data_IF_607516008669
#
_entry.id   IF_607516008669
#
_cell.length_a   1.000
_cell.length_b   1.000
_cell.length_c   1.000
_cell.angle_alpha   90.00
_cell.angle_beta   90.00
_cell.angle_gamma   90.00
#
_symmetry.space_group_name_H-M   'P 1'
#
loop_
_entity.id
_entity.type
_entity.pdbx_description
1 polymer ?
#
# COMPACT_ATOMS: atom_id res chain seq x y z
N UNK A 1 -19.23 -12.46 3.60
CA UNK A 1 -19.99 -11.60 3.56
C UNK A 1 -19.32 -10.43 3.20
N UNK A 2 -20.06 -9.68 1.66
CA UNK A 2 -19.52 -8.58 0.63
C UNK A 2 -19.75 -7.48 1.67
N UNK A 3 -18.31 -6.80 1.68
CA UNK A 3 -18.52 -5.59 2.35
C UNK A 3 -18.39 -4.54 1.72
N UNK A 4 -19.54 -3.67 1.32
CA UNK A 4 -20.09 -2.78 0.98
C UNK A 4 -19.90 -1.09 1.51
N UNK A 5 -19.19 -0.54 0.53
CA UNK A 5 -18.72 1.23 0.83
C UNK A 5 -19.63 1.92 -0.14
N UNK A 6 -20.21 2.78 0.44
CA UNK A 6 -21.02 4.15 -0.17
C UNK A 6 -20.06 5.20 -0.07
N UNK A 7 -19.98 5.69 -1.49
CA UNK A 7 -19.01 7.19 -1.76
C UNK A 7 -19.81 7.70 -3.16
N UNK A 8 -19.67 9.46 -2.66
CA UNK A 8 -20.04 9.87 -4.25
C UNK A 8 -21.42 9.30 -4.74
N UNK A 9 -22.38 8.95 -4.49
CA UNK A 9 -23.64 8.48 -4.73
C UNK A 9 -23.00 7.01 -5.40
N UNK A 10 -22.00 6.23 -5.24
CA UNK A 10 -21.94 5.45 -5.33
C UNK A 10 -21.87 4.10 -4.53
N UNK A 11 -22.11 2.42 -5.00
CA UNK A 11 -21.79 1.61 -4.02
C UNK A 11 -20.76 0.98 -4.77
N UNK A 12 -19.65 0.80 -3.71
CA UNK A 12 -18.25 -0.17 -4.29
C UNK A 12 -18.32 -1.07 -3.01
N UNK A 13 -18.10 -2.31 -3.55
CA UNK A 13 -17.73 -3.66 -2.87
C UNK A 13 -16.02 -4.37 -2.75
N UNK A 14 -15.58 -4.58 -1.97
CA UNK A 14 -14.44 -5.16 -1.50
C UNK A 14 -14.18 -6.41 -2.02
N UNK A 15 -13.47 -7.16 -3.32
CA UNK A 15 -13.08 -8.17 -3.89
C UNK A 15 -11.84 -8.51 -3.93
N UNK A 16 -11.58 -9.90 -3.42
CA UNK A 16 -10.54 -10.44 -3.88
C UNK A 16 -9.34 -10.79 -4.94
N UNK A 17 -8.60 -10.22 -5.44
CA UNK A 17 -7.48 -10.32 -6.59
C UNK A 17 -7.85 -11.82 -6.93
N UNK A 18 -8.34 -11.67 -8.13
CA UNK A 18 -8.86 -12.86 -9.38
C UNK A 18 -7.61 -13.03 -10.40
N UNK A 19 -7.83 -14.27 -11.19
CA UNK A 19 -6.64 -14.25 -11.90
C UNK A 19 -7.66 -13.32 -13.61
N UNK A 20 -8.86 -13.41 -13.35
CA UNK A 20 -9.75 -12.25 -14.46
C UNK A 20 -9.22 -11.01 -13.95
N UNK A 21 -8.92 -10.77 -13.22
CA UNK A 21 -8.69 -9.06 -12.77
C UNK A 21 -7.03 -8.73 -13.03
N UNK A 22 -6.15 -9.29 -13.14
CA UNK A 22 -5.04 -9.53 -13.47
C UNK A 22 -4.57 -8.41 -14.36
N UNK A 23 -4.97 -7.85 -15.60
CA UNK A 23 -4.75 -7.18 -16.74
C UNK A 23 -5.37 -5.59 -16.28
N UNK A 24 -6.48 -5.78 -15.80
CA UNK A 24 -6.80 -4.34 -15.09
C UNK A 24 -6.40 -3.91 -13.91
N UNK A 25 -5.91 -4.65 -12.89
CA UNK A 25 -5.14 -4.57 -11.93
C UNK A 25 -3.59 -4.07 -12.25
N UNK A 26 -3.07 -4.84 -12.95
CA UNK A 26 -1.67 -3.83 -13.73
C UNK A 26 -1.69 -2.75 -14.33
N UNK A 27 -2.96 -2.55 -15.52
CA UNK A 27 -2.95 -1.20 -16.00
C UNK A 27 -2.91 -0.23 -14.85
N UNK A 28 -4.02 -0.51 -13.71
CA UNK A 28 -4.16 0.28 -12.51
C UNK A 28 -2.76 0.96 -11.69
N UNK A 29 -1.92 -0.24 -11.92
CA UNK A 29 -0.64 -0.37 -11.11
C UNK A 29 -0.13 0.59 -11.17
N UNK A 30 0.62 0.34 -13.13
CA UNK A 30 0.87 1.27 -13.73
C UNK A 30 1.15 2.81 -13.78
N UNK A 31 -0.64 3.01 -13.57
CA UNK A 31 -1.04 4.58 -13.52
C UNK A 31 -0.90 5.05 -11.87
N UNK A 32 -1.24 4.39 -11.47
CA UNK A 32 -1.13 4.78 -9.94
C UNK A 32 0.21 4.43 -9.19
N UNK A 33 0.89 3.50 -8.84
CA UNK A 33 2.29 3.52 -8.75
C UNK A 33 3.93 3.38 -9.49
N UNK A 34 3.60 3.82 -10.62
CA UNK A 34 4.37 3.60 -11.87
C UNK A 34 4.47 2.57 -12.62
N UNK A 35 4.96 2.31 -13.89
CA UNK A 35 5.11 1.23 -14.65
C UNK A 35 5.90 0.26 -14.40
N UNK A 36 5.72 -1.06 -14.34
CA UNK A 36 6.59 -2.05 -14.30
C UNK A 36 6.92 -2.37 -12.97
N UNK A 37 6.22 -2.03 -11.77
CA UNK A 37 6.18 -1.68 -10.40
C UNK A 37 6.20 -3.20 -9.91
N UNK A 38 4.78 -3.93 -10.30
CA UNK A 38 4.46 -5.26 -10.62
C UNK A 38 4.41 -5.79 -11.60
N UNK A 39 4.43 -7.42 -11.78
CA UNK A 39 4.06 -8.09 -13.05
C UNK A 39 3.14 -8.88 -12.79
N UNK A 40 2.73 -9.83 -13.75
CA UNK A 40 1.60 -10.72 -13.29
C UNK A 40 2.21 -11.85 -12.82
N UNK A 41 3.56 -12.48 -12.63
CA UNK A 41 4.05 -13.10 -11.42
C UNK A 41 4.11 -12.66 -9.76
N UNK A 42 4.31 -11.13 -9.86
CA UNK A 42 4.41 -10.62 -8.42
C UNK A 42 2.72 -10.47 -7.95
N UNK A 43 1.58 -10.51 -8.88
CA UNK A 43 0.31 -10.83 -8.41
C UNK A 43 -0.24 -12.24 -7.93
N UNK A 44 0.40 -13.19 -9.05
CA UNK A 44 0.34 -14.67 -8.46
C UNK A 44 1.02 -14.78 -7.33
N UNK A 45 1.85 -14.31 -7.15
CA UNK A 45 2.62 -14.61 -5.65
C UNK A 45 2.21 -13.58 -4.49
N UNK A 46 1.45 -12.95 -4.97
CA UNK A 46 0.26 -12.15 -3.90
C UNK A 46 -0.68 -12.52 -3.45
N UNK A 47 -1.54 -13.58 -4.55
CA UNK A 47 -2.53 -14.14 -4.30
C UNK A 47 -2.63 -15.55 -3.72
N UNK A 48 -0.92 -16.23 -4.22
CA UNK A 48 -0.98 -17.43 -3.17
C UNK A 48 -0.16 -17.51 -1.71
N UNK A 49 0.55 -16.19 -1.24
CA UNK A 49 0.96 -16.10 -0.39
C UNK A 49 0.02 -15.66 0.97
N UNK A 50 -0.27 -16.94 1.96
CA UNK A 50 -0.90 -16.90 3.39
C UNK A 50 -0.91 -15.18 3.97
N UNK A 51 0.36 -14.54 3.75
CA UNK A 51 0.60 -13.78 5.20
C UNK A 51 0.43 -12.34 4.36
N UNK A 52 -0.25 -12.07 2.73
CA UNK A 52 -0.40 -11.44 2.22
C UNK A 52 -2.13 -11.36 1.38
N UNK A 53 -2.49 -9.97 1.50
CA UNK A 53 -4.28 -9.86 0.72
C UNK A 53 -3.94 -8.68 -0.24
N UNK A 54 -4.10 -8.97 -1.70
CA UNK A 54 -4.67 -7.77 -2.61
C UNK A 54 -6.00 -7.86 -3.09
N UNK A 55 -6.72 -6.47 -2.34
CA UNK A 55 -7.79 -6.73 -2.42
C UNK A 55 -8.32 -5.61 -3.56
N UNK A 56 -9.57 -5.72 -4.16
CA UNK A 56 -9.92 -4.71 -4.98
C UNK A 56 -11.02 -4.15 -4.34
N UNK A 57 -11.17 -2.69 -4.89
CA UNK A 57 -12.58 -2.11 -4.53
C UNK A 57 -13.38 -2.21 -6.02
N UNK A 58 -13.79 -2.41 -6.36
CA UNK A 58 -15.20 -2.82 -7.78
C UNK A 58 -16.25 -1.69 -7.42
N UNK A 59 -17.19 -1.57 -8.25
CA UNK A 59 -18.42 -0.73 -8.49
C UNK A 59 -19.35 -1.86 -8.73
N UNK A 60 -20.34 -1.83 -8.70
CA UNK A 60 -21.71 -2.74 -8.78
C UNK A 60 -21.67 -3.50 -10.17
N UNK A 61 -21.17 -2.57 -11.25
CA UNK A 61 -20.83 -3.34 -12.55
C UNK A 61 -19.74 -3.63 -12.94
N UNK A 62 -18.89 -4.67 -11.71
CA UNK A 62 -17.57 -5.09 -11.45
C UNK A 62 -16.16 -4.43 -11.94
N UNK A 63 -16.66 -3.09 -12.75
CA UNK A 63 -15.61 -2.19 -12.63
C UNK A 63 -14.56 -2.04 -11.89
N UNK A 64 -13.11 -2.18 -11.96
CA UNK A 64 -12.31 -2.08 -10.93
C UNK A 64 -11.73 -0.22 -10.83
N UNK A 65 -12.45 0.75 -9.22
CA UNK A 65 -12.47 1.28 -8.96
C UNK A 65 -11.26 1.91 -7.99
N UNK A 66 -10.68 0.65 -7.88
CA UNK A 66 -8.93 0.94 -6.91
C UNK A 66 -8.59 -0.56 -6.24
N UNK A 67 -7.23 -0.29 -5.53
CA UNK A 67 -6.82 -1.41 -4.94
C UNK A 67 -6.01 -1.06 -3.94
N UNK A 68 -5.96 -2.13 -2.82
CA UNK A 68 -4.98 -1.88 -1.72
C UNK A 68 -4.25 -2.84 -1.60
N UNK A 69 -2.85 -3.43 -1.61
CA UNK A 69 -1.93 -4.35 -1.28
C UNK A 69 -0.91 -4.09 -0.50
N UNK A 70 -1.25 -5.45 0.75
CA UNK A 70 -0.66 -4.99 1.85
C UNK A 70 -0.33 -6.42 2.76
N UNK A 71 0.75 -7.00 3.47
CA UNK A 71 0.88 -8.18 4.13
C UNK A 71 1.58 -8.03 5.40
N UNK A 72 1.42 -8.97 6.21
CA UNK A 72 2.32 -9.42 7.29
C UNK A 72 4.15 -9.21 7.23
N UNK A 73 4.80 -9.09 7.52
CA UNK A 73 6.38 -8.79 7.34
C UNK A 73 7.08 -9.28 8.34
N UNK A 74 8.32 -9.13 9.08
CA UNK A 74 8.88 -8.75 9.83
C UNK A 74 9.71 -7.10 10.24
N UNK A 75 10.25 -6.93 11.13
CA UNK A 75 11.43 -5.56 10.98
C UNK A 75 12.36 -5.14 10.16
N UNK A 76 12.95 -6.94 10.11
CA UNK A 76 13.88 -6.55 9.04
C UNK A 76 13.38 -6.77 7.61
N UNK A 77 12.29 -7.09 7.16
CA UNK A 77 11.32 -6.25 5.73
C UNK A 77 11.44 -5.24 5.59
N UNK A 78 10.86 -5.00 6.47
CA UNK A 78 10.83 -3.09 6.52
C UNK A 78 11.98 -2.59 6.76
N UNK A 79 12.77 -2.54 7.36
CA UNK A 79 14.55 -1.95 7.11
C UNK A 79 14.79 -2.47 5.80
N UNK A 80 15.12 -3.56 5.21
CA UNK A 80 15.13 -3.68 3.82
C UNK A 80 14.85 -3.05 2.59
N UNK A 81 13.48 -2.61 3.16
CA UNK A 81 12.41 -2.08 2.05
C UNK A 81 12.99 -0.25 2.05
N UNK A 82 12.82 0.08 2.78
CA UNK A 82 13.20 1.43 3.67
C UNK A 82 14.48 1.84 3.62
N UNK A 83 15.36 0.98 3.49
CA UNK A 83 16.82 0.95 3.71
C UNK A 83 17.30 1.93 5.22
N UNK A 84 16.29 1.71 6.29
CA UNK A 84 16.58 1.97 7.22
C UNK A 84 17.01 1.41 7.81
N UNK A 85 18.20 1.28 9.27
CA UNK A 85 18.80 0.32 10.18
C UNK A 85 17.72 -0.30 10.76
N UNK A 86 18.03 -1.73 11.02
CA UNK A 86 16.80 -2.49 11.98
C UNK A 86 16.75 -2.19 13.00
N UNK A 87 17.79 -1.46 13.56
CA UNK A 87 17.48 -1.21 15.24
C UNK A 87 16.87 0.44 15.32
N UNK A 88 16.92 0.92 14.48
CA UNK A 88 15.68 2.08 14.32
C UNK A 88 14.52 1.94 13.75
N UNK A 89 14.19 0.87 13.05
CA UNK A 89 12.63 0.27 12.99
C UNK A 89 12.29 -0.28 14.01
N UNK A 90 13.18 -1.49 15.06
CA UNK A 90 12.75 -1.90 16.38
C UNK A 90 12.39 -1.16 17.33
N UNK A 91 12.98 -0.02 17.59
CA UNK A 91 13.35 1.13 18.76
C UNK A 91 11.83 1.45 18.78
N UNK A 92 10.57 1.57 17.54
CA UNK A 92 9.30 2.68 17.69
C UNK A 92 8.47 1.14 17.63
N UNK A 93 9.08 -0.22 17.37
CA UNK A 93 7.98 -1.42 17.63
C UNK A 93 7.54 -1.34 18.72
N UNK A 94 6.71 -1.66 19.31
CA UNK A 94 6.16 -1.97 20.75
C UNK A 94 6.61 -3.06 21.59
N UNK A 95 6.30 -3.84 20.41
CA UNK A 95 6.56 -4.89 21.02
C UNK A 95 7.94 -5.64 20.30
N UNK A 96 8.71 -5.11 20.19
CA UNK A 96 10.22 -5.38 18.97
C UNK A 96 10.19 -6.40 18.43
N UNK A 97 10.87 -7.31 18.03
CA UNK A 97 10.76 -8.44 17.16
C UNK A 97 9.70 -9.21 17.26
N UNK A 98 9.50 -9.62 18.41
CA UNK A 98 8.32 -10.75 18.41
C UNK A 98 7.11 -10.96 17.94
N UNK A 99 6.45 -9.77 17.35
CA UNK A 99 5.50 -9.74 16.93
C UNK A 99 5.51 -9.44 14.91
N UNK A 100 4.38 -9.92 14.37
CA UNK A 100 4.61 -9.32 13.02
C UNK A 100 4.08 -8.18 13.17
N UNK A 101 4.81 -7.68 11.99
CA UNK A 101 4.71 -6.31 11.55
C UNK A 101 3.64 -6.28 9.84
N UNK A 102 2.85 -5.48 9.84
CA UNK A 102 2.01 -4.83 8.67
C UNK A 102 2.58 -4.15 7.58
N UNK A 103 2.67 -4.45 6.41
CA UNK A 103 3.13 -3.41 5.52
C UNK A 103 2.17 -3.40 4.71
N UNK A 104 1.84 -2.10 4.68
CA UNK A 104 0.85 -1.22 3.39
C UNK A 104 1.69 -1.43 2.14
N UNK A 105 1.88 -2.23 1.07
CA UNK A 105 2.89 -2.17 0.00
C UNK A 105 2.58 -0.81 -1.13
N UNK A 106 1.14 -0.85 -1.08
CA UNK A 106 0.99 0.08 -2.45
C UNK A 106 -0.76 0.29 -2.55
N UNK A 107 -1.27 1.02 -2.85
CA UNK A 107 -2.82 1.82 -2.72
C UNK A 107 -2.77 2.58 -4.37
N UNK A 108 -4.31 2.19 -4.92
CA UNK A 108 -4.38 2.77 -6.16
C UNK A 108 -6.18 3.12 -6.03
N UNK A 109 -6.20 4.57 -6.59
CA UNK A 109 -7.66 4.42 -7.16
C UNK A 109 -7.46 5.24 -8.21
N UNK A 110 -8.33 4.47 -9.25
CA UNK A 110 -9.08 5.41 -10.42
C UNK A 110 -9.28 6.22 -10.74
N UNK A 111 -8.90 7.00 -11.32
CA UNK A 111 -8.64 8.62 -11.67
C UNK A 111 -10.23 9.16 -11.58
N UNK A 112 -11.08 8.78 -12.18
CA UNK A 112 -12.47 9.41 -11.96
C UNK A 112 -13.14 8.87 -10.42
N UNK A 113 -12.77 7.80 -9.95
CA UNK A 113 -13.18 7.59 -8.63
C UNK A 113 -12.46 8.14 -7.18
N UNK A 114 -11.77 9.14 -7.65
CA UNK A 114 -10.10 10.02 -6.68
C UNK A 114 -11.97 10.87 -6.09
N UNK A 115 -10.91 11.66 -4.95
CA UNK A 115 -11.26 12.06 -3.80
C UNK A 115 -12.93 12.01 -3.20
N UNK A 116 -13.33 10.86 -3.68
CA UNK A 116 -14.51 10.20 -2.75
C UNK A 116 -14.13 9.10 -1.63
N UNK A 117 -13.16 9.74 -1.33
CA UNK A 117 -12.70 9.10 0.22
C UNK A 117 -11.94 7.48 0.42
N UNK A 118 -12.64 6.68 -0.94
CA UNK A 118 -12.00 5.23 -1.05
C UNK A 118 -10.53 4.96 -0.43
N UNK A 119 -9.53 5.40 -1.20
CA UNK A 119 -8.26 5.30 -0.27
C UNK A 119 -8.20 5.45 0.84
N UNK A 120 -9.08 6.09 2.16
CA UNK A 120 -8.99 6.17 3.49
C UNK A 120 -9.90 5.18 3.63
N UNK A 121 -11.11 4.16 3.11
CA UNK A 121 -11.83 3.52 3.56
C UNK A 121 -10.97 2.18 3.39
N UNK A 122 -10.45 1.81 2.31
CA UNK A 122 -9.26 0.71 1.82
C UNK A 122 -8.02 0.52 3.17
N UNK A 123 -7.35 1.76 3.35
CA UNK A 123 -6.51 2.17 4.66
C UNK A 123 -7.25 1.00 5.68
N UNK A 124 -8.37 2.05 6.17
CA UNK A 124 -9.07 1.70 7.36
C UNK A 124 -9.20 -0.03 7.17
N UNK A 125 -9.66 -0.59 6.14
CA UNK A 125 -9.87 -1.71 6.32
C UNK A 125 -8.79 -2.49 6.23
N UNK A 126 -7.56 -2.49 5.89
CA UNK A 126 -6.12 -3.02 5.92
C UNK A 126 -5.77 -3.07 7.01
N UNK A 127 -5.94 -2.01 7.63
CA UNK A 127 -5.51 -1.96 9.31
C UNK A 127 -6.21 -2.83 10.48
N UNK A 128 -7.34 -3.02 9.66
CA UNK A 128 -8.23 -4.13 10.73
C UNK A 128 -7.90 -5.40 10.48
N UNK A 129 -7.42 -5.48 9.10
CA UNK A 129 -7.27 -6.91 9.10
C UNK A 129 -5.76 -7.37 9.23
N UNK A 130 -5.20 -6.56 9.10
CA UNK A 130 -3.39 -6.65 9.98
C UNK A 130 -3.76 -7.15 12.06
N UNK A 131 -4.24 -6.00 12.19
CA UNK A 131 -4.96 -6.41 13.79
C UNK A 131 -5.27 -7.79 13.83
N UNK A 132 -6.48 -8.13 13.51
CA UNK A 132 -6.77 -9.02 13.42
C UNK A 132 -5.70 -10.60 12.85
N UNK A 133 -5.18 -9.88 12.26
CA UNK A 133 -3.73 -10.92 11.96
C UNK A 133 -2.67 -10.93 13.48
N UNK A 134 -2.68 -10.13 13.90
CA UNK A 134 -1.49 -9.84 14.98
C UNK A 134 -0.47 -8.97 14.73
N UNK A 135 -0.76 -8.10 13.66
CA UNK A 135 0.26 -7.30 13.14
C UNK A 135 0.35 -6.35 14.72
N UNK A 136 1.44 -6.09 15.21
CA UNK A 136 1.72 -4.51 16.37
C UNK A 136 1.35 -3.45 15.93
N UNK A 137 2.27 -3.05 14.71
CA UNK A 137 2.26 -1.94 13.94
C UNK A 137 2.13 -2.04 12.33
N UNK A 138 1.84 -1.53 11.86
CA UNK A 138 1.79 -1.02 10.31
C UNK A 138 2.28 -0.15 9.45
N UNK A 139 3.00 -0.51 8.59
CA UNK A 139 3.98 0.49 7.84
C UNK A 139 3.40 0.44 6.48
N UNK A 140 4.33 1.88 5.78
CA UNK A 140 3.58 2.19 4.67
C UNK A 140 4.81 3.31 4.63
N UNK A 141 5.33 2.73 2.86
CA UNK A 141 6.50 3.75 2.41
C UNK A 141 6.00 4.38 1.52
N UNK A 142 6.06 5.59 1.35
CA UNK A 142 5.17 6.30 0.26
C UNK A 142 6.05 7.31 -0.75
N UNK A 143 6.12 7.77 -1.82
CA UNK A 143 6.56 8.75 -2.70
C UNK A 143 6.83 10.29 -2.03
N UNK A 144 8.25 10.87 -2.02
CA UNK A 144 7.73 12.36 -1.41
C UNK A 144 8.45 12.62 -3.07
N UNK A 145 7.31 13.94 -3.74
CA UNK A 145 7.12 14.33 -4.45
C UNK A 145 7.62 15.66 -4.45
N UNK A 146 8.77 16.09 -4.09
CA UNK A 146 9.22 17.88 -3.92
C UNK A 146 8.55 18.27 -2.82
N UNK A 147 8.48 17.54 -1.70
CA UNK A 147 7.64 17.99 -0.81
C UNK A 147 6.38 17.25 -0.59
N UNK A 148 5.52 16.83 -1.45
CA UNK A 148 4.50 16.59 -1.87
C UNK A 148 4.22 14.68 -1.28
N UNK A 149 3.20 14.28 -0.76
CA UNK A 149 3.02 12.59 -0.33
C UNK A 149 1.73 12.53 -1.03
N UNK A 150 1.22 12.23 -2.15
CA UNK A 150 0.07 11.99 -2.21
C UNK A 150 -0.60 11.72 -1.28
N UNK A 151 -0.54 10.21 -0.58
CA UNK A 151 -1.29 9.58 0.72
C UNK A 151 -1.63 10.20 1.77
N UNK A 152 -0.63 12.27 1.85
CA UNK A 152 -0.47 12.39 3.11
C UNK A 152 -1.70 12.76 3.96
N UNK A 153 -2.66 13.06 3.22
CA UNK A 153 -3.91 13.57 3.76
C UNK A 153 -4.81 12.26 4.32
N UNK A 154 -4.82 10.67 4.18
CA UNK A 154 -5.42 9.37 4.16
C UNK A 154 -4.26 9.41 5.64
N UNK A 155 -2.92 9.47 5.68
CA UNK A 155 -2.13 8.84 6.41
C UNK A 155 -2.48 9.77 7.56
N UNK A 156 -2.92 11.29 7.63
CA UNK A 156 -2.91 12.03 9.09
C UNK A 156 -4.57 11.86 9.04
N UNK A 157 -5.59 11.23 8.37
CA UNK A 157 -7.02 10.85 9.00
C UNK A 157 -6.93 9.52 9.70
N UNK A 158 -5.90 8.31 9.17
CA UNK A 158 -5.35 7.26 9.34
C UNK A 158 -4.41 7.52 10.71
N UNK A 159 -4.26 8.05 11.34
CA UNK A 159 -3.37 8.49 12.46
C UNK A 159 -1.87 7.84 12.15
N UNK A 160 -1.37 7.76 10.76
CA UNK A 160 0.10 7.43 10.95
C UNK A 160 0.80 8.27 11.33
N UNK A 161 2.09 8.20 11.88
CA UNK A 161 3.07 8.95 12.39
C UNK A 161 4.16 9.04 11.37
N UNK A 162 5.10 10.14 10.88
CA UNK A 162 5.94 9.73 10.18
C UNK A 162 7.43 8.88 10.94
N UNK A 163 7.91 8.44 10.84
CA UNK A 163 9.17 7.93 11.22
C UNK A 163 10.77 8.50 10.75
N UNK A 164 10.29 8.61 9.74
CA UNK A 164 12.07 8.72 8.47
C UNK A 164 12.02 8.87 7.07
N UNK A 165 12.83 10.07 6.52
CA UNK A 165 13.12 9.80 5.02
C UNK A 165 14.18 9.20 4.73
N UNK A 166 13.71 8.52 3.74
CA UNK A 166 15.00 7.68 2.93
C UNK A 166 15.40 7.77 1.67
N UNK A 167 16.65 8.22 0.98
CA UNK A 167 16.60 8.54 0.06
C UNK A 167 16.59 7.82 -1.31
N UNK A 168 16.25 7.95 -2.14
CA UNK A 168 16.30 7.48 -3.48
C UNK A 168 16.00 5.70 -3.28
N UNK A 169 15.26 5.29 -2.31
CA UNK A 169 15.13 3.71 -2.19
C UNK A 169 14.67 2.73 -3.59
N UNK A 170 14.19 3.50 -4.54
CA UNK A 170 13.82 3.05 -5.88
C UNK A 170 14.90 3.40 -7.02
N UNK A 171 15.65 3.88 -6.35
CA UNK A 171 16.76 4.31 -7.82
C UNK A 171 17.46 3.12 -8.57
N UNK A 172 17.67 2.04 -7.32
CA UNK A 172 17.94 0.78 -8.05
C UNK A 172 16.84 -0.91 -9.25
N UNK A 173 15.50 -0.04 -9.03
CA UNK A 173 14.44 -0.34 -9.73
C UNK A 173 14.53 -0.08 -10.92
N UNK A 174 15.52 -1.18 -11.43
CA UNK A 174 15.71 -0.35 -13.19
C UNK A 174 14.39 -0.33 -14.20
N UNK A 175 13.37 -1.69 -13.57
CA UNK A 175 12.25 -1.38 -14.75
C UNK A 175 11.11 -0.48 -14.12
N UNK A 176 11.70 -0.33 -13.40
CA UNK A 176 10.47 0.93 -12.55
C UNK A 176 10.16 2.67 -13.23
N UNK A 177 9.40 2.47 -13.94
CA UNK A 177 9.15 3.85 -14.38
C UNK A 177 8.81 4.75 -13.74
N UNK A 178 9.27 5.80 -12.79
CA UNK A 178 8.31 6.51 -12.09
C UNK A 178 7.52 8.08 -13.36
N UNK A 179 6.43 7.92 -12.67
CA UNK A 179 5.57 8.91 -13.15
C UNK A 179 6.07 10.41 -13.20
N UNK A 180 6.18 10.51 -12.07
CA UNK A 180 7.21 11.99 -11.53
C UNK A 180 8.44 12.07 -12.12
N UNK A 181 9.52 11.76 -12.21
CA UNK A 181 10.68 11.72 -12.98
C UNK A 181 10.60 11.45 -14.24
N UNK A 182 9.34 11.11 -15.15
CA UNK A 182 9.56 10.53 -16.11
C UNK A 182 10.90 9.81 -16.68
N UNK A 183 11.12 8.71 -15.48
CA UNK A 183 12.15 7.68 -16.14
C UNK A 183 12.53 6.93 -14.94
N UNK A 184 13.71 6.97 -14.20
CA UNK A 184 14.52 5.94 -13.07
C UNK A 184 13.82 7.01 -12.18
N UNK A 185 13.07 6.24 -10.96
CA UNK A 185 13.03 7.33 -10.18
C UNK A 185 14.29 7.93 -9.22
N UNK A 186 13.76 9.12 -8.79
CA UNK A 186 14.58 9.65 -7.82
C UNK A 186 14.70 10.02 -6.80
N UNK A 187 13.04 9.88 -6.73
CA UNK A 187 12.18 10.37 -5.33
C UNK A 187 12.82 9.87 -3.95
N UNK A 188 12.36 10.95 -3.10
CA UNK A 188 12.86 9.66 -1.91
C UNK A 188 11.56 9.51 -1.34
N UNK A 189 11.64 8.87 -0.49
CA UNK A 189 10.67 7.78 0.47
C UNK A 189 10.30 8.51 1.74
N UNK A 190 9.20 8.48 2.15
CA UNK A 190 9.04 8.82 3.55
C UNK A 190 8.16 7.37 4.08
N UNK A 191 8.80 7.25 5.10
CA UNK A 191 8.56 5.93 5.84
C UNK A 191 7.37 6.56 7.05
N UNK A 192 6.40 5.93 7.04
CA UNK A 192 5.58 6.27 8.28
C UNK A 192 5.23 4.67 9.24
N UNK A 193 4.57 4.95 10.26
CA UNK A 193 4.18 3.88 10.91
C UNK A 193 3.24 4.00 11.61
N UNK A 194 1.87 3.39 12.17
CA UNK A 194 1.46 3.56 12.80
C UNK A 194 0.86 1.97 13.89
N UNK A 195 0.79 2.53 15.26
CA UNK A 195 0.59 1.36 16.53
C UNK A 195 -0.94 0.86 15.99
N UNK A 196 -1.05 -0.74 15.70
CA UNK A 196 -2.40 -1.77 15.83
C UNK A 196 -2.84 -1.88 17.45
N UNK A 197 -2.08 -1.92 18.22
CA UNK A 197 -2.21 -2.27 20.14
C UNK A 197 -2.18 -1.14 20.87
#
# INVERSE_FOLDING_TARGET
MTHEIKAGGQTFSFAWLGLEDFEETLWLCDRCVGKNLYTREDLTQAIEAENSTFLLLKTKEGQIAGYIYYYLTDVEQIARDSRLQTERISEVCACGNQMPVGKIQSIGIKEEFRSLGLAGQLVRFALTQLAEKGASETFIICWNIRGQIPLGKVLRECHFTHLATAKMIWYDKKALYCPYCKGRCKCDAEVFIRNLV
#
